data_IF_685494590215
#
_entry.id   IF_685494590215
#
_cell.length_a   1.000
_cell.length_b   1.000
_cell.length_c   1.000
_cell.angle_alpha   90.00
_cell.angle_beta   90.00
_cell.angle_gamma   90.00
#
_symmetry.space_group_name_H-M   'P 1'
#
loop_
_entity.id
_entity.type
_entity.pdbx_description
1 polymer ?
#
# COMPACT_ATOMS: atom_id res chain seq x y z
N UNK A 1 62.94 11.34 63.02
CA UNK A 1 62.56 10.05 62.59
C UNK A 1 60.96 10.36 62.24
N UNK A 2 60.39 11.10 62.86
CA UNK A 2 58.53 11.63 61.96
C UNK A 2 58.33 11.33 60.60
N UNK A 3 59.38 12.41 59.80
CA UNK A 3 59.52 12.95 58.33
C UNK A 3 59.71 11.55 57.52
N UNK A 4 61.08 11.03 58.75
CA UNK A 4 60.85 9.53 57.34
C UNK A 4 59.54 8.56 57.05
N UNK A 5 59.14 8.60 57.94
CA UNK A 5 57.95 7.93 58.34
C UNK A 5 56.64 8.13 57.35
N UNK A 6 56.12 9.10 57.13
CA UNK A 6 55.48 9.99 56.41
C UNK A 6 55.86 9.55 54.62
N UNK A 7 57.08 10.22 54.31
CA UNK A 7 57.56 9.51 53.25
C UNK A 7 57.20 8.12 52.42
N UNK A 8 57.77 7.15 53.57
CA UNK A 8 57.56 5.53 53.38
C UNK A 8 55.89 5.28 52.95
N UNK A 9 55.07 6.30 53.65
CA UNK A 9 53.51 5.48 54.00
C UNK A 9 53.18 6.50 52.54
N UNK A 10 53.46 7.46 51.96
CA UNK A 10 53.03 8.14 50.93
C UNK A 10 53.30 7.35 49.63
N UNK A 11 54.56 7.11 49.83
CA UNK A 11 55.22 5.68 48.79
C UNK A 11 54.64 4.74 48.71
N UNK A 12 54.11 3.96 49.59
CA UNK A 12 53.57 2.97 49.76
C UNK A 12 51.94 2.90 48.89
N UNK A 13 51.17 4.53 49.37
CA UNK A 13 49.78 4.92 49.40
C UNK A 13 50.02 5.04 47.20
N UNK A 14 51.12 5.77 46.96
CA UNK A 14 51.61 5.53 45.35
C UNK A 14 51.27 4.64 45.02
N UNK A 15 52.31 3.90 45.36
CA UNK A 15 52.33 2.39 45.01
C UNK A 15 51.36 1.29 44.65
N UNK A 16 50.49 1.46 45.78
CA UNK A 16 48.88 0.55 45.73
C UNK A 16 47.86 1.22 44.94
N UNK A 17 47.75 2.98 44.88
CA UNK A 17 47.30 3.22 43.92
C UNK A 17 47.59 2.78 42.31
N UNK A 18 49.25 2.73 42.07
CA UNK A 18 49.33 2.34 40.97
C UNK A 18 49.06 0.62 40.37
N UNK A 19 49.12 0.55 41.22
CA UNK A 19 48.27 -1.45 41.01
C UNK A 19 46.92 -1.47 41.12
N UNK A 20 46.44 -0.74 41.59
CA UNK A 20 44.74 -0.53 41.44
C UNK A 20 44.68 -0.47 40.12
N UNK A 21 44.72 0.67 39.49
CA UNK A 21 44.85 1.20 38.16
C UNK A 21 45.45 0.48 37.27
N UNK A 22 47.00 -0.34 37.59
CA UNK A 22 46.88 -1.38 36.64
C UNK A 22 46.38 -2.56 36.18
N UNK A 23 45.43 -2.92 37.45
CA UNK A 23 44.70 -4.30 37.72
C UNK A 23 43.58 -3.45 36.69
N UNK A 24 42.62 -2.77 37.30
CA UNK A 24 41.35 -1.91 36.88
C UNK A 24 41.66 -1.79 34.69
N UNK A 25 42.87 -1.48 34.61
CA UNK A 25 43.05 -1.69 32.89
C UNK A 25 43.12 -2.96 32.34
N UNK A 26 43.82 -4.00 33.34
CA UNK A 26 43.87 -5.37 32.87
C UNK A 26 41.95 -6.44 32.88
N UNK A 27 41.87 -5.67 33.55
CA UNK A 27 40.23 -5.93 33.65
C UNK A 27 39.49 -5.71 32.25
N UNK A 28 39.32 -4.14 32.10
CA UNK A 28 39.09 -4.02 31.15
C UNK A 28 39.63 -4.32 29.99
N UNK A 29 40.86 -4.79 29.39
CA UNK A 29 41.58 -5.18 28.28
C UNK A 29 41.08 -6.74 28.00
N UNK A 30 40.73 -7.32 29.20
CA UNK A 30 40.13 -8.50 29.13
C UNK A 30 38.65 -8.56 28.38
N UNK A 31 37.83 -7.76 28.80
CA UNK A 31 36.91 -7.42 28.84
C UNK A 31 36.34 -7.24 27.37
N UNK A 32 36.80 -7.11 26.60
CA UNK A 32 36.55 -7.20 25.33
C UNK A 32 36.24 -8.53 24.70
N UNK A 33 34.83 -8.98 24.44
CA UNK A 33 34.26 -9.95 24.26
C UNK A 33 34.29 -9.75 22.68
N UNK A 34 35.34 -10.37 21.67
CA UNK A 34 34.61 -10.21 20.37
C UNK A 34 33.52 -10.61 19.83
N UNK A 35 33.09 -9.86 18.71
CA UNK A 35 31.29 -9.58 18.78
C UNK A 35 31.43 -10.93 17.90
N UNK A 36 30.63 -11.98 18.29
CA UNK A 36 29.80 -12.84 17.87
C UNK A 36 29.71 -13.23 16.41
N UNK A 37 30.42 -13.24 15.63
CA UNK A 37 30.39 -13.31 14.01
C UNK A 37 29.74 -14.88 13.70
N UNK A 38 28.14 -14.62 13.31
CA UNK A 38 27.70 -15.92 12.65
C UNK A 38 28.53 -16.50 11.83
N UNK A 39 29.11 -17.33 11.90
CA UNK A 39 30.23 -17.86 11.39
C UNK A 39 29.76 -18.81 9.84
N UNK A 40 28.39 -19.55 10.22
CA UNK A 40 27.18 -20.22 9.40
C UNK A 40 25.55 -20.33 9.39
N UNK A 41 25.00 -20.04 8.61
CA UNK A 41 23.63 -19.89 8.53
C UNK A 41 23.29 -20.91 7.58
N UNK A 42 22.50 -22.05 7.89
CA UNK A 42 22.11 -23.06 7.42
C UNK A 42 20.56 -22.94 7.04
N UNK A 43 20.71 -22.69 5.69
CA UNK A 43 19.32 -22.81 5.27
C UNK A 43 18.78 -24.15 5.07
N UNK A 44 17.61 -25.12 5.48
CA UNK A 44 16.97 -26.00 5.11
C UNK A 44 15.48 -25.79 4.70
N UNK A 45 15.78 -25.87 2.97
CA UNK A 45 14.39 -26.12 2.11
C UNK A 45 13.57 -27.34 2.21
N UNK A 46 12.06 -27.09 2.70
CA UNK A 46 11.55 -27.87 3.14
C UNK A 46 10.11 -27.63 2.48
N UNK A 47 9.79 -28.45 0.71
CA UNK A 47 9.29 -28.12 -0.38
C UNK A 47 7.98 -28.85 0.62
N UNK A 48 6.86 -28.07 -0.01
CA UNK A 48 5.15 -28.33 0.89
C UNK A 48 4.92 -28.97 -1.07
N UNK A 49 5.46 -29.84 -1.51
CA UNK A 49 4.37 -30.78 -2.62
C UNK A 49 3.33 -31.35 -2.38
N UNK A 50 2.35 -32.32 -3.22
CA UNK A 50 1.44 -32.71 -3.24
C UNK A 50 1.61 -34.13 -2.85
N UNK A 51 2.97 -34.43 -2.19
CA UNK A 51 3.27 -35.76 -1.63
C UNK A 51 3.33 -35.33 -0.14
N UNK A 52 3.09 -34.12 0.60
CA UNK A 52 2.40 -33.70 1.81
C UNK A 52 1.46 -34.57 2.20
N UNK A 53 1.40 -34.97 3.04
CA UNK A 53 0.24 -35.98 3.77
C UNK A 53 -0.53 -34.69 4.10
N UNK A 54 -2.05 -35.63 3.89
CA UNK A 54 -2.97 -34.37 4.53
C UNK A 54 -3.84 -34.77 5.44
N UNK A 55 -3.45 -34.09 6.63
CA UNK A 55 -4.22 -33.96 7.99
C UNK A 55 -5.51 -34.09 8.22
N UNK A 56 -6.20 -35.88 7.89
CA UNK A 56 -7.92 -35.43 7.65
C UNK A 56 -8.66 -35.13 8.94
N UNK A 57 -8.12 -34.66 10.17
CA UNK A 57 -8.53 -33.57 11.47
C UNK A 57 -8.79 -32.51 11.09
N UNK A 58 -7.46 -31.53 10.49
CA UNK A 58 -7.76 -30.19 10.44
C UNK A 58 -8.64 -30.31 9.05
N UNK A 59 -8.87 -31.32 8.37
CA UNK A 59 -9.44 -31.27 7.33
C UNK A 59 -11.29 -31.05 7.52
N UNK A 60 -11.33 -31.73 8.54
CA UNK A 60 -12.30 -32.18 8.89
C UNK A 60 -13.12 -30.60 10.12
N UNK A 61 -12.45 -30.22 10.46
CA UNK A 61 -12.45 -29.27 11.72
C UNK A 61 -12.32 -28.01 10.65
N UNK A 62 -11.87 -27.82 9.45
CA UNK A 62 -12.19 -26.61 8.85
C UNK A 62 -13.22 -26.65 7.67
N UNK A 63 -13.88 -27.88 6.97
CA UNK A 63 -14.49 -28.23 6.68
C UNK A 63 -16.19 -27.42 6.49
N UNK A 64 -16.75 -26.90 7.63
CA UNK A 64 -17.79 -26.31 7.52
C UNK A 64 -17.35 -24.85 7.42
N UNK A 65 -16.57 -24.15 8.03
CA UNK A 65 -16.15 -22.91 7.58
C UNK A 65 -15.82 -23.09 6.09
N UNK A 66 -15.15 -23.99 5.50
CA UNK A 66 -14.39 -24.00 4.14
C UNK A 66 -15.72 -23.88 3.05
N UNK A 67 -16.99 -24.68 3.38
CA UNK A 67 -17.73 -24.31 2.32
C UNK A 67 -18.90 -23.46 2.05
N UNK A 68 -19.04 -22.70 4.07
CA UNK A 68 -19.86 -21.54 3.91
C UNK A 68 -18.90 -20.59 2.99
N UNK A 69 -17.65 -20.54 3.31
CA UNK A 69 -16.83 -19.55 2.93
C UNK A 69 -16.84 -19.30 1.34
N UNK A 70 -16.68 -20.61 0.73
CA UNK A 70 -16.57 -20.81 -0.95
C UNK A 70 -17.71 -20.24 -1.14
N UNK A 71 -18.93 -20.46 -0.67
CA UNK A 71 -19.98 -20.42 -1.28
C UNK A 71 -20.84 -18.96 -1.47
N UNK A 72 -20.22 -18.12 -0.47
CA UNK A 72 -19.56 -16.74 -0.19
C UNK A 72 -18.78 -15.99 -1.84
N UNK A 73 -17.88 -16.94 -1.38
CA UNK A 73 -16.98 -15.97 -2.19
C UNK A 73 -16.83 -16.30 -3.64
N UNK A 74 -17.41 -17.74 -4.24
CA UNK A 74 -18.10 -17.53 -5.58
C UNK A 74 -19.33 -17.50 -6.14
N UNK A 75 -19.48 -15.62 -5.12
CA UNK A 75 -20.84 -15.57 -5.74
C UNK A 75 -20.02 -14.74 -6.74
N UNK A 76 -20.73 -14.65 -7.95
CA UNK A 76 -20.93 -14.30 -9.48
C UNK A 76 -21.51 -12.47 -9.34
N UNK A 77 -20.55 -12.05 -9.36
CA UNK A 77 -20.29 -10.84 -9.16
C UNK A 77 -21.04 -10.27 -10.67
N UNK A 78 -20.27 -10.02 -11.83
CA UNK A 78 -20.43 -9.34 -12.84
C UNK A 78 -19.45 -10.54 -14.23
N UNK A 79 -19.43 -9.36 -15.13
CA UNK A 79 -18.49 -9.97 -15.99
C UNK A 79 -17.74 -9.08 -16.63
N UNK A 80 -16.39 -9.27 -17.27
CA UNK A 80 -15.58 -8.14 -18.27
C UNK A 80 -15.79 -8.84 -19.74
N UNK A 81 -15.80 -7.63 -20.74
CA UNK A 81 -15.18 -8.41 -22.18
C UNK A 81 -14.45 -8.47 -22.71
N UNK A 82 -13.17 -8.23 -21.81
CA UNK A 82 -12.12 -8.54 -22.33
C UNK A 82 -10.62 -8.44 -20.98
N UNK A 83 -9.79 -9.16 -20.91
CA UNK A 83 -8.46 -9.13 -19.86
C UNK A 83 -8.23 -7.35 -19.27
N UNK A 84 -7.98 -7.52 -18.39
CA UNK A 84 -7.86 -5.98 -17.56
C UNK A 84 -6.42 -6.17 -17.08
N UNK A 85 -5.03 -5.45 -17.60
CA UNK A 85 -3.84 -5.38 -16.46
C UNK A 85 -3.06 -4.56 -15.97
N UNK A 86 -2.55 -5.16 -15.06
CA UNK A 86 -1.97 -4.13 -14.21
C UNK A 86 -0.50 -3.51 -14.66
N UNK A 87 -1.15 -2.86 -15.39
CA UNK A 87 0.55 -1.66 -16.64
C UNK A 87 0.80 -0.57 -15.96
N UNK A 88 1.77 0.03 -16.46
CA UNK A 88 1.86 1.22 -16.52
C UNK A 88 2.82 1.74 -17.42
N UNK A 89 2.49 2.83 -18.09
CA UNK A 89 2.06 4.09 -17.51
C UNK A 89 0.40 3.86 -16.96
N UNK A 90 -0.36 3.31 -18.11
CA UNK A 90 -2.02 3.46 -17.93
C UNK A 90 -2.23 1.68 -17.40
N UNK A 91 -2.92 1.42 -16.10
CA UNK A 91 -3.19 0.55 -15.57
C UNK A 91 -4.65 0.05 -16.28
N UNK A 92 -4.77 -0.62 -16.30
CA UNK A 92 -6.78 -0.91 -16.83
C UNK A 92 -7.44 -1.69 -15.99
N UNK A 93 -6.87 -2.35 -15.24
CA UNK A 93 -7.15 -2.85 -13.99
C UNK A 93 -7.36 -1.80 -12.85
N UNK A 94 -6.53 -1.06 -12.61
CA UNK A 94 -6.36 0.10 -11.85
C UNK A 94 -7.47 0.95 -12.23
N UNK A 95 -7.79 1.45 -13.67
CA UNK A 95 -8.84 2.18 -14.22
C UNK A 95 -10.11 1.75 -13.64
N UNK A 96 -10.43 0.01 -13.97
CA UNK A 96 -11.56 0.05 -13.40
C UNK A 96 -11.76 -0.01 -11.52
N UNK A 97 -10.66 0.06 -10.79
CA UNK A 97 -11.22 -0.14 -9.42
C UNK A 97 -11.54 1.57 -9.62
N UNK A 98 -10.39 2.29 -10.23
CA UNK A 98 -11.02 3.84 -10.01
C UNK A 98 -12.69 4.32 -10.19
N UNK A 99 -12.87 3.61 -11.57
CA UNK A 99 -13.85 3.76 -12.17
C UNK A 99 -15.08 3.47 -10.71
N UNK A 100 -14.84 1.92 -10.07
CA UNK A 100 -15.81 1.61 -9.07
C UNK A 100 -15.80 2.69 -7.42
N UNK A 101 -14.89 3.41 -7.37
CA UNK A 101 -14.57 4.29 -6.62
C UNK A 101 -14.94 5.72 -7.21
N UNK A 102 -14.97 6.23 -7.89
CA UNK A 102 -15.40 7.41 -8.57
C UNK A 102 -17.56 7.22 -8.31
N UNK A 103 -17.41 6.33 -8.96
CA UNK A 103 -19.36 5.71 -9.18
C UNK A 103 -19.57 5.54 -7.86
N UNK A 104 -19.27 5.03 -6.66
CA UNK A 104 -19.69 4.44 -5.51
C UNK A 104 -19.76 5.86 -4.58
N UNK A 105 -18.61 7.24 -4.63
CA UNK A 105 -19.00 8.03 -3.92
C UNK A 105 -19.49 9.11 -4.53
N UNK A 106 -19.93 9.11 -5.81
CA UNK A 106 -21.36 9.54 -6.50
C UNK A 106 -22.94 9.30 -6.11
N UNK A 107 -22.47 7.66 -6.01
CA UNK A 107 -24.21 7.24 -6.40
C UNK A 107 -24.79 6.23 -4.83
N UNK A 108 -23.68 6.12 -4.09
CA UNK A 108 -23.97 5.35 -3.05
C UNK A 108 -23.42 6.58 -1.57
N UNK A 109 -22.51 7.19 -1.64
CA UNK A 109 -21.94 7.62 -0.44
C UNK A 109 -23.07 9.38 -0.82
N UNK A 110 -23.38 9.62 -1.87
CA UNK A 110 -23.96 11.10 -2.30
C UNK A 110 -23.15 12.14 -2.47
N UNK A 111 -21.92 11.87 -2.22
CA UNK A 111 -20.61 12.69 -2.54
C UNK A 111 -20.59 13.61 -3.82
N UNK A 112 -20.18 14.76 -3.79
CA UNK A 112 -19.51 15.36 -5.17
C UNK A 112 -18.19 14.86 -5.10
N UNK A 113 -18.07 14.45 -6.47
CA UNK A 113 -16.41 13.71 -6.86
C UNK A 113 -15.82 14.04 -8.06
N UNK A 114 -15.12 14.50 -8.79
CA UNK A 114 -14.46 14.82 -9.55
C UNK A 114 -13.71 13.97 -10.29
N UNK A 115 -12.86 13.37 -9.42
CA UNK A 115 -12.12 11.95 -9.80
C UNK A 115 -11.58 11.29 -8.61
N UNK A 116 -11.21 9.84 -9.18
CA UNK A 116 -10.68 8.99 -8.03
C UNK A 116 -9.21 8.33 -8.42
N UNK A 117 -8.68 8.16 -7.66
CA UNK A 117 -7.07 7.35 -8.07
C UNK A 117 -7.25 5.92 -7.36
N UNK A 118 -6.53 5.05 -7.68
CA UNK A 118 -6.03 3.97 -7.11
C UNK A 118 -4.51 4.17 -7.25
N UNK A 119 -3.84 3.75 -6.00
CA UNK A 119 -2.37 3.56 -5.96
C UNK A 119 -2.00 2.17 -6.50
N UNK A 120 -0.69 2.31 -7.47
CA UNK A 120 -0.36 1.42 -8.15
C UNK A 120 -0.23 0.00 -7.26
N UNK A 121 0.69 0.36 -6.11
CA UNK A 121 1.17 -0.86 -5.21
C UNK A 121 -0.37 -1.31 -4.22
N UNK A 122 -1.33 -0.63 -4.46
CA UNK A 122 -2.73 -1.13 -3.76
C UNK A 122 -3.53 -1.96 -4.86
N UNK A 123 -3.29 -1.97 -6.14
CA UNK A 123 -3.74 -3.33 -6.87
C UNK A 123 -3.14 -4.52 -6.73
N UNK A 124 -3.55 -5.51 -6.10
CA UNK A 124 -3.06 -7.00 -5.67
C UNK A 124 -2.56 -7.85 -6.77
N UNK A 125 -3.13 -7.89 -7.69
CA UNK A 125 -3.15 -8.61 -8.64
C UNK A 125 -2.67 -7.99 -10.08
N UNK A 126 -2.41 -8.91 -10.94
CA UNK A 126 -1.02 -8.14 -11.90
C UNK A 126 -2.11 -8.46 -13.06
N UNK A 127 -3.31 -9.44 -13.64
CA UNK A 127 -4.06 -9.02 -14.21
C UNK A 127 -5.52 -9.66 -13.66
N UNK A 128 -6.71 -9.39 -14.21
CA UNK A 128 -7.86 -9.96 -14.34
C UNK A 128 -8.33 -10.56 -15.56
N UNK A 129 -8.69 -11.74 -15.70
CA UNK A 129 -8.99 -12.61 -17.10
C UNK A 129 -10.33 -11.81 -17.30
N UNK A 130 -10.61 -12.14 -18.88
CA UNK A 130 -11.51 -12.39 -19.32
C UNK A 130 -12.99 -13.13 -18.58
N UNK A 131 -14.54 -12.49 -18.57
CA UNK A 131 -15.81 -13.42 -18.40
C UNK A 131 -15.62 -13.11 -16.62
N UNK A 132 -16.25 -14.42 -16.06
CA UNK A 132 -16.69 -13.89 -14.57
C UNK A 132 -15.78 -13.09 -13.46
N UNK A 133 -16.66 -12.31 -13.02
CA UNK A 133 -15.92 -11.92 -11.70
C UNK A 133 -16.65 -12.61 -10.61
N UNK A 134 -16.01 -12.75 -9.95
CA UNK A 134 -16.33 -12.98 -8.66
C UNK A 134 -16.38 -12.45 -7.49
N UNK A 135 -16.61 -12.80 -6.23
CA UNK A 135 -16.47 -11.83 -5.12
C UNK A 135 -15.09 -12.11 -4.71
N UNK A 136 -14.69 -13.76 -4.62
CA UNK A 136 -12.99 -14.02 -4.97
C UNK A 136 -12.04 -12.71 -5.68
N UNK A 137 -12.31 -12.48 -6.88
CA UNK A 137 -11.67 -11.54 -7.10
C UNK A 137 -11.94 -10.41 -6.51
N UNK A 138 -12.38 -9.62 -6.49
CA UNK A 138 -12.76 -8.39 -5.64
C UNK A 138 -11.35 -8.62 -4.29
N UNK A 139 -11.80 -9.28 -3.54
CA UNK A 139 -10.73 -9.76 -2.38
C UNK A 139 -9.27 -9.94 -3.01
N UNK A 140 -8.93 -10.76 -4.03
CA UNK A 140 -7.78 -10.61 -4.70
C UNK A 140 -6.80 -9.16 -5.14
N UNK A 141 -7.96 -8.36 -5.59
CA UNK A 141 -7.65 -6.98 -6.07
C UNK A 141 -7.31 -6.59 -5.09
N UNK A 142 -8.26 -6.10 -4.13
CA UNK A 142 -8.54 -5.22 -2.65
C UNK A 142 -8.31 -6.20 -1.70
N UNK A 143 -7.36 -6.94 -0.75
CA UNK A 143 -7.48 -7.63 0.55
C UNK A 143 -7.08 -6.81 1.34
N UNK A 144 -7.03 -5.38 1.41
CA UNK A 144 -7.46 -4.71 2.70
C UNK A 144 -8.59 -3.79 2.85
N UNK A 145 -8.54 -3.52 3.92
CA UNK A 145 -10.20 -2.78 4.87
C UNK A 145 -9.90 -1.60 4.94
N UNK A 146 -9.08 -0.62 3.74
CA UNK A 146 -9.10 0.86 3.37
C UNK A 146 -10.35 1.36 3.36
N UNK A 147 -10.47 2.45 3.44
CA UNK A 147 -11.60 3.03 3.30
C UNK A 147 -11.64 4.28 2.47
N UNK A 148 -12.93 4.27 1.57
CA UNK A 148 -12.84 5.00 0.65
C UNK A 148 -12.99 6.54 1.48
N UNK A 149 -11.99 7.48 1.15
CA UNK A 149 -12.09 8.91 1.66
C UNK A 149 -12.29 10.33 0.72
N UNK A 150 -12.96 10.99 0.42
CA UNK A 150 -13.20 11.99 -0.29
C UNK A 150 -12.55 13.44 0.02
N UNK A 151 -11.95 14.01 -0.69
CA UNK A 151 -11.03 15.22 -0.42
C UNK A 151 -10.96 16.45 -0.72
N UNK A 152 -11.29 17.63 -0.43
CA UNK A 152 -11.33 18.70 -1.28
C UNK A 152 -9.63 19.03 -1.32
N UNK A 153 -9.16 19.44 -2.69
CA UNK A 153 -8.16 19.32 -3.28
C UNK A 153 -8.32 20.84 -3.84
N UNK A 154 -6.86 21.28 -3.63
CA UNK A 154 -6.92 22.89 -4.34
C UNK A 154 -5.81 22.36 -5.74
N UNK A 155 -6.31 22.34 -6.77
CA UNK A 155 -5.55 22.31 -8.02
C UNK A 155 -4.05 22.17 -7.94
N UNK A 156 -3.18 23.24 -7.56
CA UNK A 156 -2.02 23.63 -7.39
C UNK A 156 -1.73 21.96 -6.14
N UNK A 157 -2.51 21.52 -5.42
CA UNK A 157 -1.98 20.79 -4.67
C UNK A 157 -2.24 19.27 -5.06
N UNK A 158 -3.28 19.32 -6.02
CA UNK A 158 -3.59 18.28 -7.52
C UNK A 158 -2.45 17.91 -8.21
N UNK A 159 -1.85 18.93 -8.54
CA UNK A 159 -1.26 18.95 -10.01
C UNK A 159 0.14 18.34 -9.28
N UNK A 160 0.70 18.80 -7.64
CA UNK A 160 1.62 18.65 -7.39
C UNK A 160 1.72 16.67 -6.81
N UNK A 161 0.68 16.19 -6.92
CA UNK A 161 0.10 14.83 -6.62
C UNK A 161 -0.07 14.29 -8.00
N UNK A 162 -0.04 14.63 -8.88
CA UNK A 162 -0.27 13.39 -10.42
C UNK A 162 1.38 14.04 -10.98
N UNK A 163 2.14 15.20 -10.57
CA UNK A 163 3.60 15.24 -10.77
C UNK A 163 4.35 13.90 -10.28
N UNK A 164 4.23 13.54 -8.35
CA UNK A 164 4.58 12.62 -8.15
C UNK A 164 4.41 11.08 -8.83
N UNK A 165 3.51 11.10 -9.18
CA UNK A 165 2.69 10.23 -9.94
C UNK A 165 3.40 9.42 -11.19
N UNK A 166 3.89 10.57 -11.67
CA UNK A 166 4.43 10.58 -13.21
C UNK A 166 6.13 10.26 -12.60
N UNK A 167 6.79 10.81 -11.53
CA UNK A 167 8.21 10.14 -11.11
C UNK A 167 8.31 9.02 -11.12
N UNK A 168 7.34 8.54 -10.54
CA UNK A 168 6.79 6.90 -9.82
C UNK A 168 6.28 6.25 -11.52
N UNK A 169 6.33 6.46 -12.93
CA UNK A 169 5.65 6.33 -14.25
C UNK A 169 4.67 6.04 -14.33
N UNK A 170 3.59 6.74 -13.17
CA UNK A 170 1.95 6.19 -13.42
C UNK A 170 1.62 4.66 -13.32
N UNK A 171 0.75 4.10 -13.37
CA UNK A 171 0.56 3.21 -13.74
C UNK A 171 -0.42 2.53 -11.92
N UNK A 172 -1.27 3.73 -11.46
CA UNK A 172 -1.80 3.49 -11.03
C UNK A 172 -3.58 3.86 -11.78
N UNK A 173 -4.46 3.24 -10.83
CA UNK A 173 -5.57 3.88 -11.69
C UNK A 173 -6.32 5.15 -11.46
N UNK A 174 -6.88 5.72 -12.52
CA UNK A 174 -7.40 7.01 -12.46
C UNK A 174 -8.88 6.96 -12.80
N UNK A 175 -9.68 7.84 -12.99
CA UNK A 175 -10.99 8.37 -13.19
C UNK A 175 -11.78 9.61 -13.00
N UNK A 176 -12.03 9.76 -13.98
CA UNK A 176 -12.63 11.45 -14.52
C UNK A 176 -11.16 12.33 -14.43
N UNK A 177 -10.32 11.89 -14.62
CA UNK A 177 -8.91 12.67 -15.10
C UNK A 177 -8.01 11.63 -15.90
N UNK A 178 -7.35 12.15 -16.54
CA UNK A 178 -6.28 11.92 -17.73
C UNK A 178 -4.95 13.16 -17.93
N UNK A 179 -3.62 12.60 -17.89
CA UNK A 179 -2.68 13.44 -18.20
C UNK A 179 -1.53 12.16 -19.28
N UNK A 180 -0.72 13.21 -19.33
CA UNK A 180 0.30 12.87 -20.27
C UNK A 180 2.05 12.83 -19.00
N UNK A 181 2.71 11.93 -19.18
CA UNK A 181 4.13 11.75 -18.52
C UNK A 181 5.24 11.94 -19.61
N UNK A 182 5.91 13.21 -19.55
CA UNK A 182 6.90 13.80 -20.00
C UNK A 182 8.09 14.38 -19.16
N UNK A 183 9.41 13.67 -19.41
CA UNK A 183 10.23 13.29 -18.46
C UNK A 183 10.32 13.74 -17.07
N UNK A 184 9.91 12.58 -16.81
CA UNK A 184 8.82 12.47 -15.09
C UNK A 184 8.12 13.40 -15.07
N UNK A 185 7.37 14.29 -15.56
CA UNK A 185 6.51 15.38 -15.22
C UNK A 185 5.14 15.18 -15.82
N UNK A 186 3.79 15.45 -15.01
CA UNK A 186 3.06 15.07 -15.51
C UNK A 186 2.33 16.69 -16.13
N UNK A 187 2.01 16.46 -18.10
CA UNK A 187 1.64 17.63 -18.79
C UNK A 187 0.03 17.36 -18.69
N UNK A 188 -0.38 18.08 -19.55
CA UNK A 188 -1.63 18.10 -20.26
C UNK A 188 -2.74 17.80 -19.47
N UNK A 189 -2.45 17.87 -18.04
CA UNK A 189 -3.85 17.27 -17.09
C UNK A 189 -5.14 18.07 -17.51
N UNK A 190 -5.98 17.12 -17.54
CA UNK A 190 -7.20 17.09 -17.81
C UNK A 190 -8.38 16.69 -16.51
N UNK A 191 -9.23 17.32 -16.12
CA UNK A 191 -10.50 16.81 -15.35
C UNK A 191 -11.71 16.94 -15.73
N UNK A 192 -12.26 15.99 -15.76
CA UNK A 192 -13.60 15.78 -16.36
C UNK A 192 -13.61 16.12 -17.59
N UNK A 193 -12.21 16.40 -18.46
CA UNK A 193 -12.33 16.79 -19.91
C UNK A 193 -11.86 17.96 -19.98
N UNK A 194 -11.64 18.80 -18.81
CA UNK A 194 -11.39 20.46 -19.20
C UNK A 194 -9.93 20.68 -18.52
N UNK A 195 -9.02 21.42 -18.96
CA UNK A 195 -7.66 21.74 -18.26
C UNK A 195 -7.82 22.13 -17.11
N UNK A 196 -6.63 21.62 -16.22
CA UNK A 196 -6.32 21.81 -14.52
C UNK A 196 -6.14 23.09 -14.19
N UNK A 197 -7.36 23.78 -13.49
CA UNK A 197 -7.23 25.02 -13.38
C UNK A 197 -6.56 24.82 -11.56
N UNK A 198 -5.45 25.57 -11.50
CA UNK A 198 -4.48 25.52 -10.41
C UNK A 198 -5.25 26.39 -9.03
N UNK A 199 -6.28 27.31 -9.38
CA UNK A 199 -7.40 27.81 -8.59
C UNK A 199 -8.30 27.61 -7.79
N UNK A 200 -8.85 26.22 -8.39
CA UNK A 200 -10.46 25.52 -8.59
C UNK A 200 -9.90 24.67 -7.60
N UNK A 201 -11.30 24.43 -6.08
CA UNK A 201 -10.96 23.30 -5.45
C UNK A 201 -11.57 22.23 -6.38
N UNK A 202 -10.96 21.03 -6.11
CA UNK A 202 -11.49 19.48 -6.52
C UNK A 202 -11.91 18.74 -5.84
N UNK A 203 -12.75 17.84 -6.03
CA UNK A 203 -13.47 16.58 -4.63
C UNK A 203 -12.89 15.22 -5.78
N UNK A 204 -11.57 14.66 -4.76
CA UNK A 204 -10.83 13.73 -5.25
C UNK A 204 -11.48 12.72 -4.15
N UNK A 205 -11.38 11.41 -4.81
CA UNK A 205 -11.33 10.33 -3.66
C UNK A 205 -10.26 9.51 -4.07
N UNK A 206 -9.79 9.01 -3.19
CA UNK A 206 -8.59 8.18 -2.59
C UNK A 206 -9.25 7.10 -1.50
N UNK A 207 -7.76 6.09 -1.35
CA UNK A 207 -7.90 5.60 0.07
C UNK A 207 -7.50 6.23 1.07
N UNK A 208 -7.92 5.94 2.44
CA UNK A 208 -7.22 6.22 3.67
C UNK A 208 -5.91 5.92 3.88
N UNK A 209 -5.08 5.17 3.32
CA UNK A 209 -3.81 5.00 3.20
C UNK A 209 -2.83 5.78 2.25
N UNK A 210 -3.94 6.36 1.42
CA UNK A 210 -2.51 7.53 0.15
C UNK A 210 -3.05 8.91 1.05
N UNK A 211 -4.65 8.65 1.47
CA UNK A 211 -4.56 10.15 2.36
C UNK A 211 -3.79 10.31 3.33
N UNK A 212 -3.31 9.33 4.01
CA UNK A 212 -2.57 9.97 5.61
C UNK A 212 -0.98 9.17 5.20
N UNK A 213 -0.94 9.74 3.97
CA UNK A 213 0.30 9.97 3.90
C UNK A 213 1.54 8.41 2.84
N UNK A 214 0.32 7.45 2.72
CA UNK A 214 0.96 6.18 2.51
C UNK A 214 1.15 6.25 0.75
N UNK A 215 2.30 5.74 0.41
CA UNK A 215 3.34 5.89 -0.83
C UNK A 215 4.10 7.42 -0.93
N UNK A 216 4.34 8.31 0.33
CA UNK A 216 4.86 8.98 0.49
C UNK A 216 4.81 10.39 0.14
N UNK A 217 3.18 10.89 -0.08
CA UNK A 217 2.38 12.27 -0.36
C UNK A 217 2.03 12.76 1.00
N UNK A 218 2.47 13.93 1.34
CA UNK A 218 1.90 14.44 2.87
C UNK A 218 0.66 15.24 2.63
N UNK A 219 0.64 16.06 0.98
CA UNK A 219 0.08 16.82 0.95
C UNK A 219 -1.89 17.27 1.00
N UNK A 220 -2.55 15.99 1.53
CA UNK A 220 -3.30 15.56 1.62
C UNK A 220 -3.87 15.58 3.20
N UNK A 221 -2.74 15.30 4.00
CA UNK A 221 -2.68 15.14 5.43
C UNK A 221 -4.08 16.17 6.51
N UNK A 222 -3.85 17.63 6.08
CA UNK A 222 -4.46 18.61 6.74
C UNK A 222 -5.27 18.69 5.61
N UNK A 223 -5.99 18.26 4.62
CA UNK A 223 -7.18 19.25 3.79
C UNK A 223 -8.29 18.42 4.38
N UNK A 224 -9.81 18.95 4.29
CA UNK A 224 -11.08 18.66 4.08
C UNK A 224 -11.28 17.31 3.98
N UNK A 225 -11.58 16.45 4.85
CA UNK A 225 -12.13 14.99 4.15
C UNK A 225 -13.44 14.50 4.46
N UNK A 226 -13.93 13.75 3.41
CA UNK A 226 -15.17 12.87 4.55
C UNK A 226 -14.84 11.65 4.10
N UNK A 227 -15.42 10.83 5.12
CA UNK A 227 -14.86 9.85 5.65
C UNK A 227 -16.37 9.15 6.32
N UNK A 228 -16.96 8.02 5.76
CA UNK A 228 -18.10 7.33 6.10
C UNK A 228 -18.32 5.97 6.49
N UNK A 229 -16.26 5.01 6.20
CA UNK A 229 -16.05 3.92 6.81
C UNK A 229 -16.42 2.90 5.56
N UNK A 230 -16.79 3.57 4.29
CA UNK A 230 -16.99 2.51 3.25
C UNK A 230 -15.62 1.76 2.54
N UNK A 231 -15.41 0.80 2.06
CA UNK A 231 -14.60 0.17 2.09
C UNK A 231 -14.47 0.53 0.71
N UNK A 232 -13.08 0.10 0.35
CA UNK A 232 -13.03 0.11 -1.17
C UNK A 232 -12.99 -1.00 -1.71
N UNK A 233 -12.92 -2.10 -1.20
CA UNK A 233 -13.30 -3.56 -1.47
C UNK A 233 -14.86 -3.61 -2.10
N UNK A 234 -15.68 -2.63 -0.91
CA UNK A 234 -17.32 -2.51 -1.44
C UNK A 234 -17.55 -1.59 -2.36
N UNK A 235 -17.19 -0.50 -2.62
CA UNK A 235 -17.40 -0.16 -3.53
C UNK A 235 -16.89 -1.04 -5.28
N UNK A 236 -16.17 -1.66 -5.15
CA UNK A 236 -15.66 -3.12 -6.14
C UNK A 236 -16.96 -3.73 -6.69
N UNK A 237 -17.27 -4.21 -5.12
CA UNK A 237 -18.32 -5.06 -5.28
C UNK A 237 -20.03 -4.75 -5.66
N UNK A 238 -19.76 -3.48 -5.12
CA UNK A 238 -21.65 -2.84 -5.63
C UNK A 238 -21.83 -2.30 -6.93
N UNK A 239 -20.39 -1.92 -7.66
CA UNK A 239 -19.96 -1.62 -8.83
C UNK A 239 -20.22 -2.66 -9.90
N UNK A 240 -19.72 -3.51 -9.45
CA UNK A 240 -20.37 -5.18 -10.16
C UNK A 240 -21.54 -5.15 -9.99
N UNK A 241 -22.04 -5.58 -9.27
CA UNK A 241 -23.27 -5.26 -8.95
C UNK A 241 -24.23 -4.66 -9.97
N UNK A 242 -24.04 -3.70 -9.41
CA UNK A 242 -24.77 -2.45 -10.57
C UNK A 242 -24.53 -2.62 -12.16
N UNK A 243 -23.75 -3.23 -12.48
CA UNK A 243 -23.46 -3.48 -13.97
C UNK A 243 -24.36 -4.71 -14.25
N UNK A 244 -24.02 -5.67 -13.08
CA UNK A 244 -25.07 -7.29 -13.42
C UNK A 244 -26.55 -6.64 -13.24
N UNK A 245 -26.81 -6.14 -12.51
CA UNK A 245 -28.16 -5.66 -12.56
C UNK A 245 -29.26 -4.74 -13.46
N UNK A 246 -28.19 -4.50 -14.59
CA UNK A 246 -28.63 -3.73 -15.86
C UNK A 246 -28.41 -4.87 -16.95
N UNK A 247 -28.08 -5.75 -16.52
CA UNK A 247 -27.55 -6.88 -17.67
C UNK A 247 -26.24 -6.59 -18.49
N UNK A 248 -25.30 -5.55 -18.00
CA UNK A 248 -24.51 -5.49 -18.55
C UNK A 248 -22.88 -6.16 -17.95
N UNK A 249 -21.75 -6.56 -19.07
CA UNK A 249 -20.64 -6.21 -18.52
C UNK A 249 -20.17 -4.81 -18.38
N UNK A 250 -19.21 -4.83 -17.04
CA UNK A 250 -18.10 -3.93 -17.18
C UNK A 250 -17.30 -3.67 -18.09
N UNK A 251 -17.23 -2.53 -18.53
CA UNK A 251 -16.46 -2.01 -19.85
C UNK A 251 -15.51 -1.37 -19.61
N UNK A 252 -14.28 -0.94 -19.30
CA UNK A 252 -13.59 0.10 -19.20
C UNK A 252 -12.76 0.33 -20.75
N UNK A 253 -12.91 1.30 -20.74
CA UNK A 253 -12.72 2.20 -22.27
C UNK A 253 -10.93 1.86 -22.36
N UNK A 254 -10.75 1.63 -23.81
CA UNK A 254 -9.38 1.22 -24.33
C UNK A 254 -8.27 2.58 -24.20
N UNK A 255 -8.76 3.55 -24.08
CA UNK A 255 -8.47 5.05 -23.89
C UNK A 255 -7.60 5.06 -22.94
N UNK A 256 -6.32 5.44 -22.88
CA UNK A 256 -5.02 5.47 -22.00
C UNK A 256 -5.27 6.66 -21.57
N UNK A 257 -5.97 7.03 -20.07
CA UNK A 257 -5.70 7.95 -19.45
C UNK A 257 -5.01 8.30 -19.03
N UNK A 258 -3.53 7.69 -18.72
CA UNK A 258 -2.12 7.83 -18.20
C UNK A 258 -1.44 7.58 -19.97
N UNK A 259 -0.58 8.28 -20.62
CA UNK A 259 -0.13 8.50 -21.58
C UNK A 259 1.60 9.08 -21.53
N UNK A 260 2.55 8.21 -22.61
CA UNK A 260 3.25 8.89 -22.45
C UNK A 260 4.25 9.55 -23.65
#
# INVERSE_FOLDING_TARGET
>A
MKFILIEALLRQRKLMLAFSHAGMVVVFALSCRAPQALSEIRFKDYPVGKSAGVDSVYIQMLAPYSDSLSKSMNEVLCSNERELFKDQPNSDLGNFMADAYLWAAREILKQPADMAFMNHGGVRINRLGKGVITRTNAYEMMPFDNQLVNVEVRGTVLRQFVDRLAVEGGGGGVAGINYRIVDKKAVDIRVGGQPLDDNRVYQMVNSDYVVEGGGGFKGFQSLPQLREGYLLRDAIIDYCRMHNNKGMSVQVGTEKRISQ
#
